data_IF_928609649397
#
_entry.id   IF_928609649397
#
_cell.length_a   1.000
_cell.length_b   1.000
_cell.length_c   1.000
_cell.angle_alpha   90.00
_cell.angle_beta   90.00
_cell.angle_gamma   90.00
#
_symmetry.space_group_name_H-M   'P 1'
#
loop_
_entity.id
_entity.type
_entity.pdbx_description
1 polymer ?
#
# COMPACT_ATOMS: atom_id res chain seq x y z
N UNK A 1 -0.18 -23.23 31.47
CA UNK A 1 -0.23 -21.92 31.24
C UNK A 1 -0.23 -21.32 30.07
N UNK A 2 -1.08 -20.88 29.77
CA UNK A 2 -1.51 -19.94 28.00
C UNK A 2 -0.52 -19.01 27.96
N UNK A 3 0.48 -18.40 27.38
CA UNK A 3 1.13 -17.24 27.17
C UNK A 3 -0.12 -16.52 26.10
N UNK A 4 -0.29 -15.15 26.11
CA UNK A 4 -1.34 -14.62 25.56
C UNK A 4 -0.31 -14.61 24.11
N UNK A 5 -1.05 -14.78 22.95
CA UNK A 5 -0.28 -14.30 21.72
C UNK A 5 0.43 -12.68 21.70
N UNK A 6 -0.46 -11.88 22.84
CA UNK A 6 0.44 -10.60 22.87
C UNK A 6 1.70 -10.61 23.17
N UNK A 7 2.05 -11.79 24.16
CA UNK A 7 3.76 -11.37 25.23
C UNK A 7 4.32 -11.85 24.33
N UNK A 8 4.25 -13.46 23.25
CA UNK A 8 4.81 -13.77 22.14
C UNK A 8 5.68 -12.52 21.19
N UNK A 9 4.60 -11.64 20.84
CA UNK A 9 5.03 -10.39 20.27
C UNK A 9 5.75 -9.60 20.81
N UNK A 10 5.65 -9.69 21.75
CA UNK A 10 6.15 -8.37 22.88
C UNK A 10 7.99 -8.55 23.41
N UNK A 11 8.40 -10.03 23.13
CA UNK A 11 9.65 -10.76 23.46
C UNK A 11 10.47 -10.39 22.40
N UNK A 12 10.16 -9.72 20.90
CA UNK A 12 10.53 -9.72 20.26
C UNK A 12 10.98 -8.63 19.69
N UNK A 13 10.97 -7.28 20.69
CA UNK A 13 10.97 -6.24 20.10
C UNK A 13 12.55 -5.55 21.22
N UNK A 14 12.93 -6.20 22.17
CA UNK A 14 13.65 -5.90 22.68
C UNK A 14 15.20 -6.59 23.03
N UNK A 15 15.85 -6.25 21.43
CA UNK A 15 17.55 -6.13 22.06
C UNK A 15 18.06 -5.54 20.58
N UNK A 16 18.88 -5.04 20.47
CA UNK A 16 20.15 -4.35 19.58
C UNK A 16 20.22 -3.47 18.96
N UNK A 17 21.15 -2.34 19.77
CA UNK A 17 21.21 -0.65 18.93
C UNK A 17 21.47 -1.13 17.69
N UNK A 18 20.69 -0.05 16.40
CA UNK A 18 21.65 0.04 14.82
C UNK A 18 21.53 -0.76 13.95
N UNK A 19 20.72 -1.48 14.02
CA UNK A 19 20.30 -2.89 12.48
C UNK A 19 18.86 -2.35 12.41
N UNK A 20 18.88 -1.57 11.45
CA UNK A 20 17.12 -1.51 10.83
C UNK A 20 16.69 -3.22 10.99
N UNK A 21 15.31 -3.40 11.61
CA UNK A 21 14.71 -4.61 12.13
C UNK A 21 14.88 -5.41 10.59
N UNK A 22 14.88 -7.03 10.72
CA UNK A 22 14.32 -7.91 10.04
C UNK A 22 13.42 -7.81 9.71
N UNK A 23 13.55 -8.04 8.36
CA UNK A 23 11.96 -7.81 7.32
C UNK A 23 11.01 -8.11 7.92
N UNK A 24 9.55 -7.59 8.19
CA UNK A 24 8.96 -7.76 9.18
C UNK A 24 7.40 -7.69 8.33
N UNK A 25 7.11 -9.09 8.04
CA UNK A 25 5.71 -9.26 7.30
C UNK A 25 4.88 -8.77 7.06
N UNK A 26 4.14 -8.57 8.68
CA UNK A 26 2.93 -7.53 8.73
C UNK A 26 3.21 -6.23 8.45
N UNK A 27 4.03 -5.28 8.68
CA UNK A 27 4.20 -4.09 8.37
C UNK A 27 4.44 -3.50 6.68
N UNK A 28 5.07 -5.53 6.19
CA UNK A 28 5.00 -4.98 5.01
C UNK A 28 3.38 -5.32 4.49
N UNK A 29 2.60 -6.62 5.07
CA UNK A 29 1.06 -6.58 4.48
C UNK A 29 0.44 -5.28 4.75
N UNK A 30 1.27 -4.58 5.59
CA UNK A 30 0.11 -3.60 5.56
C UNK A 30 0.61 -2.30 4.82
N UNK A 31 1.82 -2.28 4.57
CA UNK A 31 2.41 -1.25 3.41
C UNK A 31 1.25 -2.30 2.12
N UNK A 32 1.09 -3.03 1.82
CA UNK A 32 0.74 -3.65 0.74
C UNK A 32 -0.80 -3.50 0.61
N UNK A 33 -1.39 -3.48 1.64
CA UNK A 33 -2.78 -3.26 2.10
C UNK A 33 -3.04 -1.73 1.67
N UNK A 34 -2.30 -0.81 1.52
CA UNK A 34 -2.11 0.64 1.85
C UNK A 34 -2.31 0.65 0.23
N UNK A 35 -1.32 0.28 -0.86
CA UNK A 35 -1.63 0.16 -2.00
C UNK A 35 -2.37 -0.86 -2.81
N UNK A 36 -2.92 -2.08 -2.26
CA UNK A 36 -3.60 -2.90 -3.45
C UNK A 36 -4.59 -3.76 -2.48
N UNK A 37 -4.61 -2.99 -1.40
CA UNK A 37 -5.78 -3.94 -0.50
C UNK A 37 -7.10 -3.19 -0.15
N UNK A 38 -8.22 -3.77 0.32
CA UNK A 38 -9.40 -3.21 -0.21
C UNK A 38 -10.31 -3.93 1.31
N UNK A 39 -10.78 -3.15 2.65
CA UNK A 39 -11.82 -3.12 3.35
C UNK A 39 -12.65 -2.60 2.59
N UNK A 40 -13.88 -4.03 2.76
CA UNK A 40 -15.19 -3.89 2.50
C UNK A 40 -16.50 -4.13 3.30
N UNK A 41 -17.68 -4.03 3.24
CA UNK A 41 -18.84 -4.50 3.33
C UNK A 41 -19.62 -5.08 2.34
N UNK A 42 -19.75 -6.34 1.94
CA UNK A 42 -20.58 -6.81 1.06
C UNK A 42 -21.81 -6.92 0.86
N UNK A 43 -23.19 -7.39 0.66
CA UNK A 43 -23.84 -8.21 0.40
C UNK A 43 -23.69 -9.24 0.68
N UNK A 44 -23.95 -10.52 0.93
CA UNK A 44 -24.34 -12.08 0.38
C UNK A 44 -25.36 -12.45 0.89
N UNK A 45 -26.39 -12.86 0.01
CA UNK A 45 -27.83 -13.19 0.30
C UNK A 45 -28.33 -11.65 0.91
N UNK A 46 -28.92 -12.20 1.83
CA UNK A 46 -29.62 -11.26 2.91
C UNK A 46 -28.83 -10.53 3.78
N UNK A 47 -27.45 -10.84 4.41
CA UNK A 47 -26.47 -10.33 5.39
C UNK A 47 -25.74 -9.40 4.57
N UNK A 48 -25.12 -8.31 5.28
CA UNK A 48 -24.23 -7.89 5.19
C UNK A 48 -23.16 -8.59 6.19
N UNK A 49 -22.00 -8.76 4.99
CA UNK A 49 -20.90 -9.26 5.69
C UNK A 49 -19.54 -8.25 5.38
N UNK A 50 -18.57 -8.07 6.47
CA UNK A 50 -17.13 -7.34 6.30
C UNK A 50 -16.09 -8.48 5.82
N UNK A 51 -15.48 -7.75 4.78
CA UNK A 51 -14.69 -8.48 3.97
C UNK A 51 -13.34 -8.12 3.78
N UNK A 52 -11.85 -8.82 3.74
CA UNK A 52 -10.66 -8.22 3.85
C UNK A 52 -9.89 -9.37 2.51
N UNK A 53 -9.71 -7.91 1.71
CA UNK A 53 -9.65 -8.37 0.10
C UNK A 53 -8.02 -7.96 0.07
N UNK A 54 -7.60 -8.31 -0.75
CA UNK A 54 -6.32 -8.29 -2.21
C UNK A 54 -6.77 -8.62 -3.18
N UNK A 55 -6.66 -7.65 -4.14
CA UNK A 55 -6.61 -8.05 -5.87
C UNK A 55 -5.38 -7.65 -6.36
N UNK A 56 -5.24 -8.78 -7.38
CA UNK A 56 -3.82 -8.49 -8.01
C UNK A 56 -4.36 -9.13 -9.61
N UNK A 57 -3.62 -8.56 -10.74
CA UNK A 57 -3.48 -9.29 -11.98
C UNK A 57 -2.71 -10.63 -11.48
N UNK A 58 -3.80 -11.84 -12.91
CA UNK A 58 -3.18 -13.18 -12.31
C UNK A 58 -1.69 -13.04 -12.85
N UNK A 59 -0.96 -12.14 -13.42
CA UNK A 59 0.44 -12.02 -13.14
C UNK A 59 1.14 -12.42 -12.66
N UNK A 60 0.69 -11.42 -11.17
CA UNK A 60 0.94 -11.56 -9.95
C UNK A 60 0.51 -12.37 -8.94
N UNK A 61 -0.16 -13.74 -9.22
CA UNK A 61 -1.18 -14.44 -8.38
C UNK A 61 0.24 -14.69 -7.46
N UNK A 62 1.03 -15.16 -7.91
CA UNK A 62 2.58 -15.49 -6.59
C UNK A 62 1.95 -14.57 -5.30
N UNK A 63 1.98 -13.51 -5.22
CA UNK A 63 2.03 -12.39 -3.97
C UNK A 63 0.92 -13.12 -3.21
N UNK A 64 -0.22 -13.27 -3.69
CA UNK A 64 -1.15 -13.61 -2.94
C UNK A 64 -1.15 -15.00 -2.20
N UNK A 65 -0.35 -15.99 -2.93
CA UNK A 65 -0.16 -17.05 -2.35
C UNK A 65 0.99 -16.89 -1.23
N UNK A 66 1.86 -16.56 -1.20
CA UNK A 66 2.97 -15.78 -0.04
C UNK A 66 1.93 -15.10 1.22
N UNK A 67 1.20 -14.25 0.73
CA UNK A 67 0.21 -14.12 1.66
C UNK A 67 -0.67 -14.66 2.15
N UNK A 68 -1.84 -15.22 2.11
CA UNK A 68 -2.19 -16.51 2.14
C UNK A 68 -1.52 -17.76 3.42
N UNK A 69 -0.01 -18.14 2.80
CA UNK A 69 0.66 -18.78 3.41
C UNK A 69 1.30 -18.15 4.43
N UNK A 70 1.45 -16.91 4.90
CA UNK A 70 2.23 -16.42 6.12
C UNK A 70 0.41 -15.60 7.07
N UNK A 71 -0.36 -15.24 6.67
CA UNK A 71 -1.75 -14.97 7.46
C UNK A 71 -1.97 -17.21 8.01
N UNK A 72 -1.82 -17.85 7.08
CA UNK A 72 -2.25 -19.39 7.93
C UNK A 72 -3.90 -19.47 7.10
N UNK A 73 -4.73 -18.35 6.72
CA UNK A 73 -5.83 -18.57 6.57
C UNK A 73 -6.29 -17.93 5.11
N UNK A 74 -7.67 -17.61 4.27
CA UNK A 74 -7.92 -17.00 3.59
C UNK A 74 -8.34 -18.08 2.27
N UNK A 75 -9.25 -17.42 1.08
CA UNK A 75 -9.21 -18.24 -0.33
C UNK A 75 -8.70 -17.53 -0.95
N UNK A 76 -8.09 -18.01 -2.24
CA UNK A 76 -8.08 -17.04 -3.32
C UNK A 76 -8.91 -17.80 -4.71
N UNK A 77 -9.12 -17.02 -5.04
CA UNK A 77 -9.91 -17.15 -6.19
C UNK A 77 -10.01 -16.62 -7.38
N UNK A 78 -10.56 -16.27 -8.94
CA UNK A 78 -10.70 -15.75 -9.91
C UNK A 78 -11.31 -14.60 -9.80
N UNK A 79 -11.28 -13.18 -9.78
CA UNK A 79 -12.27 -12.08 -9.96
C UNK A 79 -12.17 -11.56 -11.39
N UNK A 80 -12.65 -12.23 -12.31
CA UNK A 80 -12.58 -12.07 -13.93
C UNK A 80 -11.57 -12.86 -14.12
N UNK A 81 -11.58 -12.49 -15.60
CA UNK A 81 -10.70 -13.02 -16.58
C UNK A 81 -8.82 -12.64 -16.04
N UNK A 82 -8.14 -11.37 -15.84
CA UNK A 82 -7.37 -11.03 -15.62
C UNK A 82 -6.82 -10.68 -14.50
N UNK A 83 -7.39 -10.97 -13.49
CA UNK A 83 -7.48 -10.88 -12.00
C UNK A 83 -8.00 -11.95 -11.47
N UNK A 84 -7.34 -11.93 -9.98
CA UNK A 84 -6.91 -12.80 -9.27
C UNK A 84 -7.41 -12.31 -7.41
N UNK A 85 -8.17 -12.67 -6.79
CA UNK A 85 -8.54 -11.95 -4.92
C UNK A 85 -7.94 -12.93 -4.33
N UNK A 86 -7.03 -12.55 -3.76
CA UNK A 86 -7.14 -12.93 -1.85
C UNK A 86 -8.31 -12.58 -1.43
N UNK A 87 -8.83 -13.79 -0.29
CA UNK A 87 -10.60 -12.97 0.49
C UNK A 87 -10.45 -13.54 1.63
N UNK A 88 -11.02 -12.96 3.00
CA UNK A 88 -11.06 -13.39 4.41
C UNK A 88 -12.48 -12.77 4.06
N UNK A 89 -13.57 -13.67 4.79
CA UNK A 89 -14.61 -12.88 5.10
C UNK A 89 -15.12 -13.37 6.44
N UNK A 90 -14.55 -14.71 6.92
CA UNK A 90 -14.99 -15.30 8.44
C UNK A 90 -14.57 -14.29 9.15
N UNK A 91 -15.36 -13.89 10.53
CA UNK A 91 -15.90 -12.72 11.27
C UNK A 91 -14.58 -13.01 12.07
N UNK A 92 -14.43 -14.61 13.04
CA UNK A 92 -13.68 -15.25 13.94
C UNK A 92 -12.22 -14.47 13.02
N UNK A 93 -11.86 -14.89 11.73
CA UNK A 93 -10.42 -14.91 11.55
C UNK A 93 -10.92 -13.41 11.26
N UNK A 94 -11.30 -12.40 10.67
CA UNK A 94 -11.08 -11.01 10.81
C UNK A 94 -11.07 -10.52 11.82
N UNK A 95 -11.61 -10.93 13.60
CA UNK A 95 -11.21 -10.27 14.63
C UNK A 95 -10.05 -10.76 15.06
N UNK A 96 -10.01 -12.28 14.95
CA UNK A 96 -8.60 -12.55 15.49
C UNK A 96 -7.24 -12.65 14.90
N UNK A 97 -7.28 -11.87 13.59
CA UNK A 97 -5.91 -11.93 13.14
C UNK A 97 -6.02 -10.94 12.17
N UNK A 98 -6.80 -10.21 11.32
CA UNK A 98 -6.92 -9.20 10.83
C UNK A 98 -6.49 -8.09 11.89
N UNK A 99 -7.30 -7.69 12.67
CA UNK A 99 -7.50 -6.81 13.31
C UNK A 99 -6.40 -6.47 14.55
N UNK A 100 -5.89 -7.19 14.76
CA UNK A 100 -4.80 -7.20 15.51
C UNK A 100 -3.37 -6.75 14.80
N UNK A 101 -3.27 -7.16 13.51
CA UNK A 101 -2.10 -6.78 12.68
C UNK A 101 -2.28 -5.23 12.31
N UNK A 102 -3.58 -4.14 11.87
CA UNK A 102 -3.93 -3.40 11.42
C UNK A 102 -4.00 -2.36 12.73
N UNK A 103 -4.41 -2.93 14.06
CA UNK A 103 -4.02 -1.91 15.07
C UNK A 103 -2.48 -1.82 15.95
N UNK A 104 -2.01 -3.02 15.46
CA UNK A 104 -0.27 -2.77 16.37
C UNK A 104 0.10 -1.89 15.13
N UNK A 105 0.00 -2.03 13.66
CA UNK A 105 0.58 -1.43 12.73
C UNK A 105 -0.74 -0.65 11.64
N UNK A 106 -0.53 0.58 12.10
CA UNK A 106 -1.53 1.54 11.05
C UNK A 106 -1.08 1.93 9.85
N UNK A 107 -2.63 1.56 9.11
CA UNK A 107 -2.21 2.22 7.39
C UNK A 107 -1.66 4.07 7.84
N UNK A 108 -1.23 4.47 6.53
CA UNK A 108 -0.29 5.17 6.01
C UNK A 108 -0.96 6.26 5.71
N UNK A 109 -2.17 5.71 4.53
CA UNK A 109 -2.77 6.31 3.52
C UNK A 109 -4.38 6.55 4.08
N UNK A 110 -4.90 7.51 3.38
CA UNK A 110 -6.74 7.54 3.60
C UNK A 110 -7.23 6.36 3.68
N UNK A 111 -6.82 5.07 3.25
CA UNK A 111 -7.15 3.88 3.81
C UNK A 111 -7.66 3.77 5.12
N UNK A 112 -6.83 4.09 5.87
CA UNK A 112 -6.86 3.81 7.49
C UNK A 112 -8.20 4.58 7.92
N UNK A 113 -8.61 5.53 7.79
CA UNK A 113 -10.18 5.96 7.63
C UNK A 113 -11.36 4.90 7.37
N UNK A 114 -10.92 4.51 6.19
CA UNK A 114 -11.82 3.17 5.37
C UNK A 114 -11.70 2.34 6.80
N UNK A 115 -10.68 1.54 7.09
CA UNK A 115 -10.56 0.40 8.13
C UNK A 115 -10.38 0.80 9.19
N UNK A 116 -10.55 2.44 9.97
CA UNK A 116 -11.90 2.60 11.02
C UNK A 116 -12.90 1.89 11.23
N UNK A 117 -13.84 2.61 10.01
CA UNK A 117 -14.92 2.52 9.95
C UNK A 117 -15.55 0.91 9.79
N UNK A 118 -14.41 0.37 9.11
CA UNK A 118 -15.07 -1.01 8.98
C UNK A 118 -14.72 -2.09 9.99
N UNK A 119 -13.74 -1.63 10.98
CA UNK A 119 -13.35 -2.21 12.14
C UNK A 119 -14.68 -2.15 12.85
N UNK A 120 -15.03 -0.64 13.25
CA UNK A 120 -16.42 -0.14 13.98
C UNK A 120 -17.35 -1.63 13.27
N UNK A 121 -17.86 -1.87 11.82
CA UNK A 121 -18.50 -2.49 11.27
C UNK A 121 -18.62 -3.96 11.63
N UNK A 122 -17.52 -4.71 11.51
CA UNK A 122 -16.80 -5.59 12.00
C UNK A 122 -17.54 -5.83 13.57
N UNK A 123 -16.84 -4.90 14.37
CA UNK A 123 -17.78 -5.04 15.87
C UNK A 123 -18.84 -5.12 16.06
N UNK A 124 -19.93 -4.35 15.35
CA UNK A 124 -21.14 -3.69 15.61
C UNK A 124 -21.51 -4.15 14.82
N UNK A 125 -22.45 -5.37 14.20
CA UNK A 125 -23.25 -6.02 13.37
C UNK A 125 -24.39 -4.70 12.43
N UNK A 126 -24.81 -4.67 13.58
CA UNK A 126 -25.65 -3.56 13.31
C UNK A 126 -25.40 -2.02 12.65
N UNK A 127 -24.49 -1.44 12.52
CA UNK A 127 -23.60 -0.39 11.96
C UNK A 127 -23.37 -0.86 10.46
N UNK A 128 -23.63 -2.01 10.14
CA UNK A 128 -23.05 -2.35 8.77
C UNK A 128 -23.54 -1.72 7.40
N UNK A 129 -25.08 -1.67 7.50
CA UNK A 129 -25.83 -0.87 6.20
C UNK A 129 -25.34 0.83 6.27
N UNK A 130 -25.37 1.36 7.49
CA UNK A 130 -24.98 2.88 7.42
C UNK A 130 -23.37 2.85 7.88
N UNK A 131 -22.57 1.92 7.73
CA UNK A 131 -21.09 2.48 7.38
C UNK A 131 -21.11 2.13 5.44
N UNK A 132 -21.61 0.70 4.99
CA UNK A 132 -21.83 0.40 3.56
C UNK A 132 -21.96 1.81 2.87
N UNK A 133 -23.02 2.47 3.00
CA UNK A 133 -23.61 3.48 2.15
C UNK A 133 -22.04 4.66 2.53
N UNK A 134 -21.73 4.54 3.60
CA UNK A 134 -20.57 5.62 3.80
C UNK A 134 -19.46 5.96 2.81
N UNK A 135 -19.16 4.28 3.06
CA UNK A 135 -17.73 4.21 2.22
C UNK A 135 -18.26 3.93 1.03
N UNK A 136 -19.24 3.90 0.52
CA UNK A 136 -19.74 3.61 -1.16
C UNK A 136 -20.06 5.44 -1.93
N UNK A 137 -20.28 6.40 -0.48
CA UNK A 137 -20.60 7.83 -1.08
C UNK A 137 -19.36 8.59 -1.46
N UNK A 138 -19.49 8.74 -2.72
CA UNK A 138 -17.99 9.60 -3.28
C UNK A 138 -18.02 11.15 -2.45
N UNK A 139 -19.04 11.94 -1.63
CA UNK A 139 -18.40 12.39 -1.28
C UNK A 139 -17.46 12.36 0.33
N UNK A 140 -17.59 11.06 0.57
CA UNK A 140 -16.59 10.75 1.69
C UNK A 140 -14.81 10.64 1.10
N UNK A 141 -15.19 10.05 0.04
CA UNK A 141 -13.70 9.88 -1.19
C UNK A 141 -13.11 11.44 -1.02
N UNK A 142 -13.77 12.06 -1.12
CA UNK A 142 -13.19 13.64 -1.48
C UNK A 142 -12.95 14.35 0.18
N UNK A 143 -13.88 13.81 1.22
CA UNK A 143 -13.71 14.14 2.47
C UNK A 143 -12.29 13.90 3.00
N UNK A 144 -11.84 12.07 2.55
CA UNK A 144 -10.24 11.49 2.19
C UNK A 144 -9.37 12.92 2.47
N UNK A 145 -9.69 13.31 1.26
CA UNK A 145 -8.73 14.43 0.48
C UNK A 145 -8.51 15.11 1.76
N UNK A 146 -9.50 15.77 1.68
CA UNK A 146 -9.75 17.48 2.30
C UNK A 146 -9.18 17.14 3.95
N UNK A 147 -9.25 16.08 4.84
CA UNK A 147 -8.61 15.72 5.92
C UNK A 147 -7.33 15.80 6.38
N UNK A 148 -6.67 16.05 5.14
CA UNK A 148 -5.46 16.23 4.76
C UNK A 148 -4.55 17.81 4.85
N UNK A 149 -5.56 18.72 4.09
CA UNK A 149 -5.76 19.94 4.34
C UNK A 149 -6.25 21.28 5.66
N UNK A 150 -6.85 20.41 6.55
CA UNK A 150 -7.30 21.21 7.17
C UNK A 150 -6.38 22.54 7.83
N UNK A 151 -6.14 23.60 7.58
CA UNK A 151 -6.48 25.31 8.11
C UNK A 151 -7.35 25.09 9.06
N UNK A 152 -7.14 25.54 10.55
CA UNK A 152 -8.42 25.66 11.44
C UNK A 152 -9.24 26.39 11.05
N UNK A 153 -10.56 25.68 11.17
CA UNK A 153 -12.28 26.39 10.73
C UNK A 153 -12.89 26.73 12.59
N UNK A 154 -13.24 27.70 12.55
CA UNK A 154 -13.95 27.94 13.58
C UNK A 154 -15.38 27.34 13.86
N UNK A 155 -15.95 27.47 15.14
CA UNK A 155 -17.06 26.25 14.80
C UNK A 155 -18.16 27.44 14.73
N UNK A 156 -19.66 26.61 14.17
CA UNK A 156 -20.33 27.31 14.50
C UNK A 156 -21.52 25.63 14.14
N UNK A 157 -22.49 25.47 14.96
CA UNK A 157 -23.49 24.61 16.11
C UNK A 157 -24.23 23.59 15.05
N UNK A 158 -23.89 22.04 16.16
CA UNK A 158 -24.52 21.30 16.23
C UNK A 158 -25.44 20.31 15.17
N UNK A 159 -25.22 19.01 15.18
CA UNK A 159 -26.47 17.55 14.95
C UNK A 159 -25.30 16.87 14.54
N UNK A 160 -25.28 15.50 15.41
CA UNK A 160 -24.48 14.33 14.97
C UNK A 160 -22.98 13.83 14.85
N UNK A 161 -22.59 15.68 14.89
CA UNK A 161 -21.01 15.91 14.00
C UNK A 161 -20.19 15.59 15.83
N UNK A 162 -20.59 16.09 16.70
CA UNK A 162 -19.97 15.91 17.99
C UNK A 162 -19.49 14.66 18.46
N UNK A 163 -20.35 13.58 18.08
CA UNK A 163 -20.16 11.79 18.34
C UNK A 163 -19.04 12.08 16.93
N UNK A 164 -18.97 12.63 16.02
CA UNK A 164 -18.70 12.15 14.62
C UNK A 164 -17.27 13.06 15.05
N UNK A 165 -17.20 13.75 15.00
CA UNK A 165 -15.58 15.16 15.13
C UNK A 165 -15.07 14.34 16.18
N UNK A 166 -15.71 13.64 17.56
CA UNK A 166 -14.53 13.22 18.78
C UNK A 166 -14.31 12.15 18.26
N UNK A 167 -14.64 10.85 17.26
CA UNK A 167 -14.12 9.59 16.91
C UNK A 167 -13.36 10.08 16.07
N UNK A 168 -13.64 11.02 15.05
CA UNK A 168 -12.26 11.34 14.18
C UNK A 168 -11.20 12.52 14.94
N UNK A 169 -11.56 13.47 16.08
CA UNK A 169 -10.48 14.11 16.26
C UNK A 169 -9.65 13.12 17.12
N UNK A 170 -10.18 11.91 18.03
CA UNK A 170 -8.97 11.10 18.42
C UNK A 170 -8.49 10.33 17.52
N UNK A 171 -9.08 9.99 16.42
CA UNK A 171 -8.21 8.90 15.58
C UNK A 171 -6.94 9.86 14.71
N UNK A 172 -7.04 11.35 14.62
CA UNK A 172 -6.54 12.36 13.66
C UNK A 172 -5.41 13.10 14.39
N UNK A 173 -5.58 12.91 15.80
CA UNK A 173 -4.29 13.48 16.37
C UNK A 173 -2.84 12.49 16.89
N UNK A 174 -3.00 11.19 16.69
CA UNK A 174 -1.52 10.38 16.48
C UNK A 174 -0.76 11.18 15.33
N UNK A 175 0.43 11.69 15.64
CA UNK A 175 1.40 12.21 15.28
C UNK A 175 2.30 10.81 14.64
N UNK A 176 1.38 11.16 13.27
CA UNK A 176 1.94 10.15 11.90
C UNK A 176 3.23 9.45 11.80
N UNK A 177 3.27 8.10 12.42
CA UNK A 177 4.62 7.20 12.38
C UNK A 177 5.65 7.09 11.68
N UNK A 178 6.90 7.66 10.81
CA UNK A 178 7.57 7.53 9.49
C UNK A 178 6.91 6.10 9.48
N UNK A 179 6.84 5.83 7.75
CA UNK A 179 6.72 4.32 7.72
C UNK A 179 7.77 3.63 7.57
N UNK A 180 8.27 2.54 8.47
CA UNK A 180 9.05 1.33 8.41
C UNK A 180 9.45 1.13 6.92
N UNK A 181 10.48 0.37 7.19
CA UNK A 181 10.94 -0.03 5.81
C UNK A 181 10.11 -1.24 5.38
N UNK A 182 9.94 -2.14 6.18
CA UNK A 182 8.75 -3.27 5.67
C UNK A 182 7.64 -2.79 5.34
N UNK A 183 7.37 -1.74 5.94
CA UNK A 183 5.75 -1.14 5.31
C UNK A 183 6.30 -0.59 3.69
N UNK A 184 7.40 0.10 3.54
CA UNK A 184 7.61 0.92 2.66
C UNK A 184 8.04 -0.26 1.30
N UNK A 185 8.58 -1.25 2.03
CA UNK A 185 9.20 -2.40 0.29
C UNK A 185 7.36 -2.69 0.30
N UNK A 186 6.73 -2.98 0.89
CA UNK A 186 5.00 -3.94 1.09
C UNK A 186 4.26 -2.69 -0.19
N UNK A 187 4.17 -1.56 0.62
CA UNK A 187 3.41 -0.35 -0.59
C UNK A 187 4.00 -0.12 -2.13
N UNK A 188 5.55 -0.55 -2.13
CA UNK A 188 6.14 -0.65 -3.44
C UNK A 188 5.97 -1.35 -4.21
N UNK A 189 6.04 -2.73 -3.36
CA UNK A 189 5.58 -3.90 -4.13
C UNK A 189 3.87 -3.68 -4.81
N UNK A 190 3.00 -3.59 -3.98
CA UNK A 190 1.88 -2.82 -4.92
C UNK A 190 1.92 -2.13 -5.95
N UNK A 191 2.31 -0.52 -5.27
CA UNK A 191 2.37 0.59 -6.16
C UNK A 191 3.26 1.57 -6.93
N UNK A 192 4.44 0.70 -6.22
CA UNK A 192 5.64 1.29 -6.93
C UNK A 192 5.84 1.11 -8.14
N UNK A 193 7.20 1.43 -9.42
CA UNK A 193 6.93 1.17 -10.38
C UNK A 193 8.56 1.15 -10.53
N UNK A 194 9.12 0.18 -11.66
CA UNK A 194 10.65 0.36 -12.27
C UNK A 194 10.87 -0.28 -13.27
N UNK A 195 11.01 0.65 -14.41
CA UNK A 195 11.00 0.87 -15.65
C UNK A 195 11.95 1.93 -16.35
N UNK A 196 12.07 1.98 -17.61
CA UNK A 196 13.48 2.37 -18.47
C UNK A 196 12.25 3.80 -19.52
N UNK A 197 12.58 5.06 -19.39
CA UNK A 197 12.20 5.42 -19.68
C UNK A 197 13.46 6.51 -20.93
N UNK A 198 12.37 6.51 -22.24
CA UNK A 198 13.43 7.55 -23.01
C UNK A 198 13.38 8.92 -22.47
N UNK A 199 14.73 9.67 -22.92
CA UNK A 199 15.05 10.84 -22.41
C UNK A 199 15.77 11.77 -23.50
N UNK A 200 15.42 13.18 -23.48
CA UNK A 200 15.62 13.76 -24.66
C UNK A 200 15.36 13.70 -26.04
N UNK A 201 15.70 14.31 -26.86
CA UNK A 201 15.54 14.59 -28.14
C UNK A 201 16.28 13.45 -29.30
N UNK A 202 17.65 13.13 -28.40
CA UNK A 202 18.67 11.73 -28.87
C UNK A 202 18.07 10.75 -28.24
N UNK A 203 17.14 10.71 -27.37
CA UNK A 203 16.24 9.28 -27.17
C UNK A 203 17.04 8.13 -26.44
N UNK A 204 17.92 8.81 -25.66
CA UNK A 204 18.83 7.79 -24.34
C UNK A 204 17.42 7.35 -23.54
N UNK A 205 18.20 6.26 -23.09
CA UNK A 205 17.08 5.21 -22.36
C UNK A 205 17.43 5.40 -20.79
N UNK A 206 17.22 5.71 -19.86
CA UNK A 206 17.22 6.07 -18.67
C UNK A 206 16.62 5.56 -17.62
N UNK A 207 17.12 4.80 -16.55
CA UNK A 207 16.38 4.32 -15.25
C UNK A 207 15.50 5.15 -14.66
N UNK A 208 14.12 4.56 -14.18
CA UNK A 208 13.25 5.23 -14.05
C UNK A 208 12.54 4.21 -12.55
N UNK A 209 12.50 5.47 -11.57
CA UNK A 209 11.75 4.92 -10.26
C UNK A 209 10.16 5.99 -10.34
N UNK A 210 9.26 4.98 -9.85
CA UNK A 210 7.72 5.74 -9.67
C UNK A 210 6.76 5.21 -8.89
N UNK A 211 6.18 6.40 -7.93
CA UNK A 211 5.26 6.08 -7.15
C UNK A 211 4.12 7.42 -7.74
N UNK A 212 2.64 6.41 -7.80
CA UNK A 212 2.01 6.96 -8.10
C UNK A 212 1.02 7.13 -6.76
N UNK A 213 -0.21 8.44 -6.57
CA UNK A 213 -1.24 8.23 -5.14
C UNK A 213 -2.24 9.15 -5.74
N UNK A 214 -3.35 9.10 -5.74
CA UNK A 214 -4.81 10.02 -6.09
C UNK A 214 -4.83 10.96 -5.36
N UNK A 215 -4.85 10.13 -3.66
CA UNK A 215 -5.04 10.75 -2.44
C UNK A 215 -4.64 11.39 -1.69
N UNK A 216 -3.43 10.39 -1.60
CA UNK A 216 -1.96 10.57 -0.54
C UNK A 216 -0.47 11.39 -0.71
N UNK A 217 -0.87 12.89 -0.76
CA UNK A 217 0.13 13.59 -0.94
C UNK A 217 1.41 13.30 -0.32
N UNK A 218 0.72 13.96 1.09
CA UNK A 218 1.80 14.13 2.12
C UNK A 218 2.10 12.66 2.40
N UNK A 219 2.16 11.76 2.00
CA UNK A 219 2.48 10.53 2.05
C UNK A 219 3.78 9.96 1.36
N UNK A 220 3.47 10.61 0.03
CA UNK A 220 4.85 11.40 -1.16
C UNK A 220 5.56 11.71 -0.58
N UNK A 221 5.60 12.56 -0.04
CA UNK A 221 6.48 14.10 0.44
C UNK A 221 7.24 12.94 1.56
N UNK A 222 6.65 12.26 2.41
CA UNK A 222 7.42 11.61 3.65
C UNK A 222 8.47 10.99 2.87
N UNK A 223 7.89 9.68 1.52
CA UNK A 223 8.54 8.60 0.62
C UNK A 223 10.26 9.38 -0.39
N UNK A 224 9.46 10.69 -0.46
CA UNK A 224 10.48 11.34 -1.65
C UNK A 224 11.55 11.87 -0.40
N UNK A 225 11.71 12.88 1.12
CA UNK A 225 12.58 12.63 1.71
C UNK A 225 13.01 11.21 1.87
N UNK A 226 12.44 10.24 2.54
CA UNK A 226 13.31 9.24 3.17
C UNK A 226 14.25 8.59 1.56
N UNK A 227 13.77 8.79 0.67
CA UNK A 227 14.46 8.22 -0.66
C UNK A 227 15.38 9.25 -1.08
N UNK A 228 15.38 10.41 -0.31
CA UNK A 228 16.35 11.76 -1.24
C UNK A 228 16.15 12.06 -2.38
N UNK A 229 15.13 12.37 -2.76
CA UNK A 229 14.49 12.55 -3.88
C UNK A 229 14.55 13.98 -4.50
N UNK A 230 15.25 15.07 -4.56
CA UNK A 230 15.24 16.54 -4.69
C UNK A 230 14.24 16.91 -5.88
N UNK A 231 13.81 16.06 -6.76
CA UNK A 231 12.55 16.38 -7.53
C UNK A 231 11.30 16.42 -7.17
N UNK A 232 10.75 17.92 -7.51
CA UNK A 232 9.29 18.26 -7.14
C UNK A 232 8.07 16.97 -7.44
N UNK A 233 7.13 16.33 -6.51
CA UNK A 233 5.83 15.97 -6.92
C UNK A 233 4.83 16.15 -8.21
N UNK A 234 5.23 15.59 -8.62
CA UNK A 234 4.01 16.30 -10.09
C UNK A 234 2.75 16.21 -10.03
N UNK A 235 1.66 16.89 -10.57
CA UNK A 235 0.23 16.53 -10.42
C UNK A 235 0.11 15.97 -11.90
N UNK A 236 -0.42 14.61 -12.27
CA UNK A 236 -1.14 14.61 -13.71
C UNK A 236 -2.49 14.43 -13.81
N UNK A 237 -3.30 15.56 -14.50
CA UNK A 237 -4.27 16.49 -14.49
C UNK A 237 -5.13 15.32 -15.49
N UNK A 238 -4.60 14.87 -15.99
CA UNK A 238 -5.91 13.52 -17.03
C UNK A 238 -6.34 11.98 -15.74
N UNK A 239 -5.18 11.80 -14.84
CA UNK A 239 -5.38 10.59 -14.02
C UNK A 239 -5.55 11.43 -12.86
N UNK A 240 -5.08 12.58 -12.31
CA UNK A 240 -5.94 13.14 -10.90
C UNK A 240 -5.04 12.65 -10.20
N UNK A 241 -3.93 12.48 -10.52
CA UNK A 241 -2.61 11.33 -9.29
C UNK A 241 -1.65 12.35 -9.17
N UNK A 242 -1.02 12.26 -8.06
CA UNK A 242 0.38 12.78 -7.55
C UNK A 242 1.59 11.73 -8.01
N UNK A 243 2.35 11.88 -8.63
CA UNK A 243 3.72 11.21 -8.97
C UNK A 243 4.86 11.87 -8.28
N UNK A 244 5.60 10.49 -7.62
CA UNK A 244 6.67 11.00 -7.68
C UNK A 244 8.08 9.91 -8.46
N UNK A 245 8.93 10.72 -8.43
CA UNK A 245 9.10 10.22 -9.88
C UNK A 245 10.81 10.34 -9.75
N UNK A 246 11.69 9.56 -10.09
CA UNK A 246 12.97 9.96 -10.11
C UNK A 246 14.05 9.16 -11.08
N UNK A 247 14.91 9.77 -12.01
CA UNK A 247 15.88 9.30 -13.17
C UNK A 247 17.58 9.31 -12.48
N UNK A 248 17.57 9.70 -11.60
CA UNK A 248 18.88 10.79 -11.21
C UNK A 248 19.62 9.40 -10.48
N UNK A 249 20.60 9.28 -11.46
CA UNK A 249 21.62 8.02 -10.80
C UNK A 249 22.25 7.80 -9.22
N UNK A 250 21.76 8.70 -8.42
CA UNK A 250 22.72 8.80 -6.47
C UNK A 250 20.82 8.09 -6.19
N UNK A 251 19.46 8.38 -6.43
CA UNK A 251 18.78 8.01 -5.88
C UNK A 251 18.43 6.68 -6.77
N UNK A 252 18.87 6.57 -7.86
CA UNK A 252 18.48 5.04 -8.20
C UNK A 252 19.29 3.85 -7.81
N UNK A 253 20.67 4.39 -7.56
CA UNK A 253 21.79 2.86 -6.57
C UNK A 253 21.26 3.04 -5.47
N UNK A 254 20.46 4.24 -4.56
CA UNK A 254 20.04 4.23 -3.30
C UNK A 254 18.85 3.13 -3.29
N UNK A 255 18.02 3.07 -4.12
CA UNK A 255 16.65 2.50 -4.27
C UNK A 255 17.70 0.84 -4.69
N UNK A 256 18.16 1.00 -5.36
CA UNK A 256 18.51 -0.56 -5.70
C UNK A 256 19.47 -1.11 -4.79
N UNK A 257 20.20 0.00 -3.51
CA UNK A 257 20.30 -1.17 -2.46
C UNK A 257 19.32 -1.22 -1.58
N UNK A 258 18.54 -0.59 -1.46
CA UNK A 258 17.07 -0.18 -0.44
C UNK A 258 16.13 -1.42 -0.55
N UNK A 259 16.11 -1.54 -1.72
CA UNK A 259 14.77 -3.01 -2.10
C UNK A 259 15.47 -4.28 -2.31
N UNK A 260 16.50 -4.37 -2.05
CA UNK A 260 17.57 -5.65 -2.42
C UNK A 260 17.08 -6.78 -1.77
N UNK A 261 16.63 -7.62 -2.36
CA UNK A 261 15.90 -9.19 -1.69
C UNK A 261 14.89 -8.71 -1.22
N UNK A 262 14.43 -7.74 -1.27
CA UNK A 262 12.84 -7.57 -0.42
C UNK A 262 11.72 -8.16 -0.84
N UNK A 263 11.67 -7.85 -2.42
CA UNK A 263 10.12 -8.12 -2.52
C UNK A 263 9.91 -9.86 -2.80
N UNK A 264 8.53 -10.22 -2.71
CA UNK A 264 7.85 -10.97 -2.92
C UNK A 264 7.50 -11.98 -3.99
N UNK A 265 6.72 -10.98 -4.96
CA UNK A 265 6.05 -11.16 -5.96
C UNK A 265 6.12 -11.14 -7.31
N UNK A 266 5.66 -10.77 -8.39
CA UNK A 266 6.75 -10.29 -9.88
C UNK A 266 6.83 -8.93 -9.95
N UNK A 267 6.92 -8.01 -8.92
CA UNK A 267 7.77 -6.90 -8.59
C UNK A 267 9.14 -7.49 -8.18
N UNK A 268 9.35 -8.54 -7.22
CA UNK A 268 11.10 -8.97 -7.29
C UNK A 268 11.44 -9.16 -8.65
N UNK A 269 11.03 -9.74 -9.78
CA UNK A 269 11.48 -10.20 -10.94
C UNK A 269 11.80 -8.17 -11.98
N UNK A 270 10.90 -7.70 -12.01
CA UNK A 270 10.67 -6.19 -12.45
C UNK A 270 11.59 -5.26 -11.62
N UNK A 271 11.81 -5.57 -10.48
CA UNK A 271 13.16 -4.94 -9.87
C UNK A 271 14.76 -5.19 -10.01
N UNK A 272 14.52 -6.89 -10.23
CA UNK A 272 15.65 -7.99 -10.59
C UNK A 272 16.63 -7.30 -12.21
N UNK A 273 15.38 -7.21 -13.31
CA UNK A 273 15.77 -6.96 -14.00
C UNK A 273 16.37 -5.81 -14.38
N UNK A 274 15.56 -4.31 -14.00
CA UNK A 274 15.58 -3.55 -13.77
C UNK A 274 17.36 -2.60 -12.88
N UNK A 275 17.47 -3.56 -11.97
CA UNK A 275 18.63 -2.82 -10.84
C UNK A 275 19.78 -3.92 -11.60
N UNK A 276 19.95 -5.08 -12.64
CA UNK A 276 21.00 -5.34 -13.06
C UNK A 276 21.71 -4.68 -14.02
N UNK A 277 20.09 -3.92 -14.65
CA UNK A 277 20.69 -3.34 -15.88
C UNK A 277 21.32 -2.14 -15.77
N UNK A 278 20.91 -1.39 -14.73
CA UNK A 278 21.64 -0.55 -14.28
C UNK A 278 23.34 -0.95 -13.93
N UNK A 279 23.47 -1.80 -12.89
CA UNK A 279 25.23 -1.77 -13.30
C UNK A 279 25.70 -2.40 -14.43
N UNK A 280 25.21 -3.28 -15.65
CA UNK A 280 25.27 -3.80 -16.56
C UNK A 280 25.51 -3.05 -18.16
N UNK A 281 24.67 -2.29 -18.15
CA UNK A 281 23.95 -1.29 -19.57
C UNK A 281 23.84 0.10 -19.11
N UNK A 282 24.60 0.58 -18.12
CA UNK A 282 23.91 1.85 -18.25
C UNK A 282 24.52 2.94 -18.91
N UNK A 283 24.13 3.66 -19.55
CA UNK A 283 24.86 4.46 -21.01
C UNK A 283 25.14 4.18 -21.98
N UNK A 284 24.57 2.46 -22.50
CA UNK A 284 24.00 1.39 -23.45
C UNK A 284 23.00 1.91 -23.83
N UNK A 285 22.08 2.58 -24.51
CA UNK A 285 20.59 2.87 -25.28
C UNK A 285 20.37 1.66 -25.60
N UNK A 286 20.80 0.68 -26.36
CA UNK A 286 20.33 0.08 -27.51
C UNK A 286 20.12 -1.17 -26.81
N UNK A 287 21.21 -1.44 -25.83
CA UNK A 287 20.71 -2.44 -24.86
C UNK A 287 19.63 -2.56 -23.89
N UNK A 288 19.44 -1.39 -22.90
CA UNK A 288 18.71 -0.69 -22.62
C UNK A 288 16.93 -0.82 -22.97
N UNK A 289 17.22 -0.62 -24.38
CA UNK A 289 16.10 -0.52 -25.39
C UNK A 289 15.75 -2.32 -25.27
N UNK A 290 16.18 -2.88 -25.75
CA UNK A 290 16.37 -4.41 -25.34
C UNK A 290 15.62 -4.73 -23.71
N UNK A 291 16.08 -4.13 -22.96
CA UNK A 291 15.84 -4.90 -21.47
C UNK A 291 13.91 -4.22 -21.30
N UNK A 292 14.06 -2.71 -21.69
CA UNK A 292 12.87 -2.01 -21.97
C UNK A 292 11.46 -3.14 -22.35
N UNK A 293 12.11 -3.12 -23.86
CA UNK A 293 10.95 -4.59 -24.44
C UNK A 293 10.85 -5.31 -23.37
N UNK A 294 11.75 -6.28 -22.80
CA UNK A 294 11.69 -7.29 -22.32
C UNK A 294 10.30 -7.45 -20.86
N UNK A 295 11.08 -6.00 -19.86
CA UNK A 295 10.35 -5.70 -19.47
C UNK A 295 8.48 -5.35 -19.57
N UNK A 296 8.58 -4.69 -20.35
CA UNK A 296 7.22 -4.75 -21.20
C UNK A 296 5.99 -6.08 -21.60
N UNK A 297 7.21 -7.14 -22.23
CA UNK A 297 6.66 -8.26 -22.32
C UNK A 297 6.04 -9.04 -21.37
N UNK A 298 7.00 -8.93 -20.00
CA UNK A 298 6.59 -9.60 -19.05
C UNK A 298 4.86 -9.25 -18.65
N UNK A 299 4.78 -7.78 -19.05
CA UNK A 299 3.29 -7.70 -18.03
C UNK A 299 1.94 -8.26 -19.05
N UNK A 300 2.23 -8.03 -20.23
CA UNK A 300 1.44 -8.82 -21.60
C UNK A 300 1.30 -10.40 -21.37
N UNK A 301 1.91 -10.78 -20.73
CA UNK A 301 1.90 -12.24 -20.62
C UNK A 301 0.19 -12.43 -19.96
N UNK A 302 -0.24 -13.37 -20.85
CA UNK A 302 -1.71 -13.74 -21.12
C UNK A 302 -1.59 -15.12 -20.37
N UNK A 303 -1.95 -15.09 -19.02
CA UNK A 303 -2.12 -16.17 -18.61
C UNK A 303 -3.23 -17.11 -19.27
#
# INVERSE_FOLDING_TARGET
>A
MRQSACEYLKNMSYQRLNVEPSFNFHEWLVGFTDGSGCFSITQQSQNLQCTFKITQSVYNYRVLYYIKKNIGYGSITQDGFKRVQYCIRDTKILKQIILPIFEIYPLHTSKHIVYVLWKQALLYPELRSVVQSRILSASYLTCLDNLFEVKPIEVTKQSDSDVRRAILSKSLSQKRLEPTKSWIVGFVEADGSFFLTKKGSEGDIVHTFCITQKHDYALLEQLKKRFHIKAKIKHNQKTKAYVLETTNTRNIRFLIQFFHGTFKGMKSLEYRIWARSFVKNKGLSDELLTVQNQLRKLKKVKV
#
